data_IF_103638513991
#
_entry.id   IF_103638513991
#
_cell.length_a   1.000
_cell.length_b   1.000
_cell.length_c   1.000
_cell.angle_alpha   90.00
_cell.angle_beta   90.00
_cell.angle_gamma   90.00
#
_symmetry.space_group_name_H-M   'P 1'
#
loop_
_entity.id
_entity.type
_entity.pdbx_description
1 polymer ?
#
# COMPACT_ATOMS: atom_id res chain seq x y z
N UNK A 1 -15.03 7.61 -16.19
CA UNK A 1 -13.90 8.72 -15.09
C UNK A 1 -13.50 8.32 -14.28
N UNK A 2 -13.46 7.38 -13.50
CA UNK A 2 -13.28 7.46 -12.26
C UNK A 2 -12.02 6.23 -12.05
N UNK A 3 -11.66 5.37 -13.37
CA UNK A 3 -10.55 4.55 -13.32
C UNK A 3 -9.18 5.32 -13.44
N UNK A 4 -9.07 6.84 -13.82
CA UNK A 4 -8.05 7.34 -14.59
C UNK A 4 -7.81 8.20 -13.44
N UNK A 5 -8.40 8.62 -12.34
CA UNK A 5 -8.13 9.22 -11.34
C UNK A 5 -7.48 8.09 -10.09
N UNK A 6 -7.86 6.52 -10.09
CA UNK A 6 -6.94 5.96 -8.97
C UNK A 6 -5.36 5.96 -9.32
N UNK A 7 -5.30 5.48 -10.68
CA UNK A 7 -3.73 5.26 -11.29
C UNK A 7 -3.11 6.62 -11.03
N UNK A 8 -3.88 7.73 -11.30
CA UNK A 8 -3.00 9.15 -11.45
C UNK A 8 -3.17 9.45 -10.25
N UNK A 9 -3.85 9.47 -8.79
CA UNK A 9 -3.46 9.42 -7.43
C UNK A 9 -2.49 8.75 -6.72
N UNK A 10 -1.95 7.12 -7.70
CA UNK A 10 -1.00 6.66 -7.02
C UNK A 10 -0.11 7.07 -7.59
N UNK A 11 0.44 7.81 -8.69
CA UNK A 11 1.62 8.05 -9.84
C UNK A 11 1.68 9.75 -9.07
N UNK A 12 0.89 10.01 -8.46
CA UNK A 12 0.99 11.58 -7.65
C UNK A 12 1.38 11.17 -6.43
N UNK A 13 1.19 10.51 -5.75
CA UNK A 13 1.83 9.85 -4.50
C UNK A 13 3.02 9.59 -4.22
N UNK A 14 3.60 8.60 -5.02
CA UNK A 14 4.57 8.28 -5.70
C UNK A 14 5.74 9.33 -5.85
N UNK A 15 4.99 9.86 -6.50
CA UNK A 15 6.16 11.21 -7.28
C UNK A 15 6.00 12.48 -6.00
N UNK A 16 5.10 12.50 -5.10
CA UNK A 16 5.64 12.91 -3.79
C UNK A 16 6.18 12.90 -2.82
N UNK A 17 5.92 11.43 -2.74
CA UNK A 17 7.44 10.35 -1.69
C UNK A 17 8.43 10.75 -2.35
N UNK A 18 9.08 10.20 -3.73
CA UNK A 18 10.30 10.59 -4.21
C UNK A 18 10.46 12.04 -3.99
N UNK A 19 9.78 12.76 -4.53
CA UNK A 19 10.30 14.30 -4.15
C UNK A 19 10.82 14.42 -2.87
N UNK A 20 9.63 14.44 -1.33
CA UNK A 20 9.87 14.26 0.08
C UNK A 20 11.34 13.40 0.85
N UNK A 21 11.34 12.31 0.09
CA UNK A 21 12.36 11.57 0.74
C UNK A 21 14.00 12.38 -0.12
N UNK A 22 13.85 12.88 -1.36
CA UNK A 22 15.12 13.29 -1.56
C UNK A 22 15.08 15.29 -0.97
N UNK A 23 14.30 15.51 -0.80
CA UNK A 23 14.28 17.56 -0.07
C UNK A 23 14.79 17.09 1.46
N UNK A 24 14.19 16.17 2.30
CA UNK A 24 14.46 16.15 3.53
C UNK A 24 15.65 15.14 4.26
N UNK A 25 16.52 14.56 3.01
CA UNK A 25 17.45 13.52 3.68
C UNK A 25 16.96 12.40 4.64
N UNK A 26 16.11 12.13 3.83
CA UNK A 26 14.84 10.61 4.20
C UNK A 26 14.22 10.96 4.99
N UNK A 27 12.91 9.82 5.40
CA UNK A 27 11.85 9.96 6.05
C UNK A 27 12.06 9.45 7.66
N UNK A 28 12.28 10.24 8.70
CA UNK A 28 12.30 9.93 9.67
C UNK A 28 11.26 8.23 10.15
N UNK A 29 11.57 7.65 10.95
CA UNK A 29 11.00 6.38 11.42
C UNK A 29 9.35 6.57 11.15
N UNK A 30 8.77 7.49 12.01
CA UNK A 30 7.31 7.89 12.06
C UNK A 30 6.63 8.52 11.22
N UNK A 31 7.21 8.82 9.93
CA UNK A 31 6.64 9.42 8.61
C UNK A 31 7.12 8.30 7.44
N UNK A 32 8.17 7.29 7.46
CA UNK A 32 7.47 5.99 7.11
C UNK A 32 6.72 5.24 7.42
N UNK A 33 6.24 4.68 8.95
CA UNK A 33 5.38 4.20 9.38
C UNK A 33 3.95 5.08 9.10
N UNK A 34 4.03 6.76 8.75
CA UNK A 34 2.66 7.14 8.16
C UNK A 34 2.82 6.61 6.92
N UNK A 35 3.57 6.24 5.95
CA UNK A 35 3.37 6.17 4.13
C UNK A 35 3.29 4.63 4.31
N UNK A 36 4.05 3.80 5.13
CA UNK A 36 3.60 2.44 5.70
C UNK A 36 2.09 2.18 5.50
N UNK A 37 1.13 3.15 6.49
CA UNK A 37 -0.56 3.15 6.81
C UNK A 37 -1.08 3.12 5.20
N UNK A 38 -0.64 4.19 4.59
CA UNK A 38 -1.54 4.77 3.44
C UNK A 38 -1.01 3.43 2.36
N UNK A 39 0.21 3.27 2.08
CA UNK A 39 0.49 1.65 1.69
C UNK A 39 -0.27 0.31 1.60
N UNK A 40 -0.65 0.29 2.76
CA UNK A 40 -1.16 -1.20 3.35
C UNK A 40 -3.00 -0.60 3.07
N UNK A 41 -3.72 0.29 3.12
CA UNK A 41 -4.74 0.87 2.83
C UNK A 41 -5.04 0.28 1.03
N UNK A 42 -3.49 1.13 0.21
CA UNK A 42 -4.02 0.47 -1.23
C UNK A 42 -3.70 -1.16 -1.47
N UNK A 43 -2.95 -1.42 -0.91
CA UNK A 43 -2.96 -3.56 -0.95
C UNK A 43 -4.16 -3.86 -1.08
N UNK A 44 -4.45 -3.71 0.24
CA UNK A 44 -5.83 -3.99 0.72
C UNK A 44 -6.81 -3.88 -0.11
N UNK A 45 -6.99 -2.69 -0.61
CA UNK A 45 -7.82 -1.80 -1.81
C UNK A 45 -7.91 -3.02 -2.92
N UNK A 46 -6.64 -2.97 -2.97
CA UNK A 46 -6.31 -3.68 -4.71
C UNK A 46 -6.14 -5.28 -4.54
N UNK A 47 -6.13 -5.92 -3.56
CA UNK A 47 -6.25 -7.68 -2.69
C UNK A 47 -8.12 -7.73 -3.42
N UNK A 48 -8.71 -6.82 -2.85
CA UNK A 48 -10.67 -6.52 -2.81
C UNK A 48 -10.58 -6.57 -4.15
N UNK A 49 -10.43 -5.47 -5.11
CA UNK A 49 -10.60 -5.62 -6.64
C UNK A 49 -9.94 -6.92 -7.11
N UNK A 50 -8.83 -7.46 -6.99
CA UNK A 50 -8.26 -8.67 -7.79
C UNK A 50 -8.87 -9.78 -7.61
N UNK A 51 -9.81 -10.12 -5.95
CA UNK A 51 -10.33 -10.99 -5.53
C UNK A 51 -12.26 -10.90 -6.53
N UNK A 52 -12.47 -9.75 -5.99
CA UNK A 52 -13.70 -9.51 -6.89
C UNK A 52 -13.68 -9.66 -8.84
N UNK A 53 -12.48 -9.47 -9.27
CA UNK A 53 -11.94 -9.81 -10.84
C UNK A 53 -12.23 -11.56 -10.86
N UNK A 54 -11.60 -11.93 -9.83
CA UNK A 54 -11.57 -13.51 -9.98
C UNK A 54 -12.74 -14.23 -9.82
N UNK A 55 -13.46 -13.53 -9.04
CA UNK A 55 -14.93 -14.01 -8.93
C UNK A 55 -15.95 -13.85 -9.53
N UNK A 56 -16.05 -12.70 -10.58
CA UNK A 56 -17.00 -12.10 -11.03
C UNK A 56 -16.20 -12.11 -12.82
N UNK A 57 -15.12 -11.81 -12.81
CA UNK A 57 -14.37 -11.37 -14.81
C UNK A 57 -14.39 -12.54 -15.31
N UNK A 58 -14.09 -12.40 -16.38
CA UNK A 58 -13.80 -13.51 -17.36
C UNK A 58 -13.14 -14.61 -16.98
N UNK A 59 -13.05 -15.53 -17.06
CA UNK A 59 -13.73 -17.20 -16.88
C UNK A 59 -11.69 -17.22 -17.02
N UNK A 60 -11.27 -16.76 -18.38
CA UNK A 60 -9.76 -17.00 -18.55
C UNK A 60 -8.79 -15.99 -17.65
N UNK A 61 -9.04 -15.35 -16.70
CA UNK A 61 -8.13 -14.66 -15.76
C UNK A 61 -8.48 -15.13 -14.58
N UNK A 62 -9.04 -15.97 -14.33
CA UNK A 62 -9.92 -15.94 -12.75
C UNK A 62 -8.48 -16.54 -12.08
N UNK A 63 -7.68 -17.73 -12.31
CA UNK A 63 -6.26 -18.09 -11.71
C UNK A 63 -5.36 -17.05 -11.32
N UNK A 64 -4.96 -16.75 -12.55
CA UNK A 64 -3.96 -15.51 -12.50
C UNK A 64 -4.64 -14.48 -11.69
N UNK A 65 -5.96 -13.97 -11.20
CA UNK A 65 -6.28 -13.17 -10.51
C UNK A 65 -6.19 -13.54 -9.22
N UNK A 66 -6.89 -14.66 -8.83
CA UNK A 66 -6.53 -15.50 -7.54
C UNK A 66 -5.41 -15.51 -7.14
N UNK A 67 -4.33 -15.69 -7.76
CA UNK A 67 -3.12 -16.09 -7.00
C UNK A 67 -2.20 -14.94 -6.74
N UNK A 68 -2.83 -13.59 -7.41
CA UNK A 68 -2.64 -12.01 -7.63
C UNK A 68 -2.93 -11.30 -6.16
N UNK A 69 -4.05 -11.60 -5.76
CA UNK A 69 -4.95 -11.73 -4.70
C UNK A 69 -3.93 -12.07 -3.09
N UNK A 70 -3.45 -13.45 -3.69
CA UNK A 70 -2.90 -14.41 -2.09
C UNK A 70 -1.40 -13.39 -2.22
N UNK A 71 -0.80 -13.07 -3.33
CA UNK A 71 0.87 -12.54 -3.42
C UNK A 71 0.27 -10.68 -2.62
N UNK A 72 -0.91 -10.41 -2.80
CA UNK A 72 -1.28 -9.34 -2.55
C UNK A 72 -1.31 -9.48 -1.35
N UNK A 73 -2.12 -10.34 -0.48
CA UNK A 73 -2.43 -10.91 0.52
C UNK A 73 -0.97 -10.80 1.84
N UNK A 74 0.13 -11.47 1.15
CA UNK A 74 0.98 -12.14 1.51
C UNK A 74 1.84 -10.35 1.16
N UNK A 75 1.99 -9.99 0.85
CA UNK A 75 2.70 -8.22 1.02
C UNK A 75 2.23 -7.43 1.81
N UNK A 76 0.75 -7.40 1.80
CA UNK A 76 0.11 -6.68 3.19
C UNK A 76 0.64 -7.66 4.30
N UNK A 77 1.05 -8.61 4.53
CA UNK A 77 1.48 -8.90 6.02
C UNK A 77 2.60 -8.67 6.34
N UNK A 78 3.51 -8.50 5.20
CA UNK A 78 4.52 -7.91 5.36
C UNK A 78 4.63 -6.52 5.80
N UNK A 79 3.81 -5.83 5.39
CA UNK A 79 4.03 -4.54 5.43
C UNK A 79 3.54 -4.17 6.92
N UNK A 80 2.77 -4.77 7.29
CA UNK A 80 2.20 -4.89 8.75
C UNK A 80 3.30 -5.44 9.81
N UNK A 81 4.16 -5.91 9.65
CA UNK A 81 5.60 -6.11 10.20
C UNK A 81 6.17 -4.75 9.88
N UNK A 82 6.57 -4.66 9.12
CA UNK A 82 7.31 -3.34 8.38
C UNK A 82 6.87 -1.95 9.75
N UNK A 83 5.09 -2.02 9.73
CA UNK A 83 4.87 -0.75 10.40
C UNK A 83 5.26 -0.59 11.77
N UNK A 84 5.16 -2.25 12.17
CA UNK A 84 5.24 -2.65 13.47
C UNK A 84 6.54 -2.16 14.00
N UNK A 85 7.60 -2.39 13.34
CA UNK A 85 9.20 -2.72 13.26
C UNK A 85 9.18 -0.87 13.00
N UNK A 86 8.56 -0.17 12.81
CA UNK A 86 9.03 1.23 12.52
C UNK A 86 7.93 2.03 13.85
N UNK A 87 7.34 1.53 14.02
CA UNK A 87 6.67 2.21 15.49
C UNK A 87 7.44 1.93 16.33
N UNK A 88 7.53 -0.08 17.16
CA UNK A 88 8.86 0.37 17.86
C UNK A 88 10.26 1.14 17.36
N UNK A 89 10.55 1.27 16.55
CA UNK A 89 11.41 2.12 16.78
C UNK A 89 11.67 3.60 17.22
N UNK A 90 10.14 4.06 16.53
CA UNK A 90 10.26 5.04 16.79
C UNK A 90 9.28 4.90 18.38
N UNK A 91 9.54 4.76 19.52
CA UNK A 91 8.87 4.29 20.70
C UNK A 91 7.39 4.26 20.82
N UNK A 92 6.98 4.26 19.39
CA UNK A 92 5.43 4.54 19.33
C UNK A 92 4.43 3.02 19.34
N UNK A 93 3.42 3.33 19.54
CA UNK A 93 2.59 1.82 19.59
C UNK A 93 1.38 2.07 18.57
N UNK A 94 1.51 3.67 17.85
CA UNK A 94 0.09 4.10 17.09
C UNK A 94 1.15 5.21 16.25
N UNK A 95 0.52 5.58 14.79
CA UNK A 95 1.34 6.45 13.59
C UNK A 95 0.57 7.83 14.32
N UNK A 96 1.00 8.57 14.59
CA UNK A 96 0.78 9.74 15.27
C UNK A 96 0.25 10.76 13.79
N UNK A 97 -0.66 11.76 14.01
CA UNK A 97 -0.61 12.67 12.60
C UNK A 97 -0.67 14.20 13.19
N UNK A 98 0.64 14.92 12.89
CA UNK A 98 0.81 16.37 13.28
C UNK A 98 -0.37 17.35 12.88
#
# INVERSE_FOLDING_TARGET
MLYKSIGQGIDEWRTFMSEHFELYGGATTMQTARYTVDLLQLVSSLTSAATRLAAHGNPAARTPLADAALDLRSALDRLCDARDELLKAAGATRVQYD
#
